data_IF_705453952108
#
_entry.id   IF_705453952108
#
_cell.length_a   1.000
_cell.length_b   1.000
_cell.length_c   1.000
_cell.angle_alpha   90.00
_cell.angle_beta   90.00
_cell.angle_gamma   90.00
#
_symmetry.space_group_name_H-M   'P 1'
#
loop_
_entity.id
_entity.type
_entity.pdbx_description
1 polymer ?
#
# COMPACT_ATOMS: atom_id res chain seq x y z
N UNK A 1 23.03 -24.43 5.96
CA UNK A 1 21.30 -23.42 5.15
C UNK A 1 21.26 -22.43 6.41
N UNK A 2 22.10 -20.95 5.77
CA UNK A 2 21.69 -19.66 6.86
C UNK A 2 20.00 -19.67 6.61
N UNK A 3 20.29 -19.72 7.81
CA UNK A 3 18.37 -19.42 8.20
C UNK A 3 18.44 -17.85 8.11
N UNK A 4 17.64 -17.38 7.28
CA UNK A 4 17.07 -16.04 7.18
C UNK A 4 16.17 -15.08 7.88
N UNK A 5 17.02 -14.46 8.43
CA UNK A 5 16.01 -14.09 9.88
C UNK A 5 15.59 -12.68 9.45
N UNK A 6 14.57 -13.05 9.05
CA UNK A 6 13.16 -12.39 8.36
C UNK A 6 12.69 -11.64 9.21
N UNK A 7 13.12 -10.65 10.11
CA UNK A 7 12.61 -9.70 11.16
C UNK A 7 11.28 -8.38 10.08
N UNK A 8 10.41 -8.83 10.23
CA UNK A 8 9.15 -8.16 9.45
C UNK A 8 8.26 -7.40 10.66
N UNK A 9 8.51 -6.24 10.43
CA UNK A 9 8.30 -5.09 11.03
C UNK A 9 7.09 -5.41 11.60
N UNK A 10 6.53 -5.40 12.68
CA UNK A 10 5.13 -4.74 14.00
C UNK A 10 4.64 -3.75 13.29
N UNK A 11 3.16 -3.64 12.65
CA UNK A 11 2.74 -2.85 11.95
C UNK A 11 1.85 -1.78 13.49
N UNK A 12 2.75 -0.81 13.90
CA UNK A 12 1.92 0.08 15.09
C UNK A 12 0.44 0.89 14.98
N UNK A 13 -0.42 0.23 14.04
CA UNK A 13 -1.18 1.28 13.59
C UNK A 13 -2.52 1.12 14.70
N UNK A 14 -2.56 -0.55 14.97
CA UNK A 14 -3.80 -0.67 16.48
C UNK A 14 -3.38 0.71 17.42
N UNK A 15 -2.19 0.62 18.40
CA UNK A 15 -1.73 2.06 18.80
C UNK A 15 -1.78 3.10 18.66
N UNK A 16 -1.19 3.31 17.03
CA UNK A 16 -1.23 5.00 16.55
C UNK A 16 -2.94 5.06 16.45
N UNK A 17 -4.07 4.68 16.59
CA UNK A 17 -5.50 4.76 15.87
C UNK A 17 -6.27 4.46 16.08
N UNK A 18 -5.90 2.83 17.30
CA UNK A 18 -6.94 2.25 18.24
C UNK A 18 -7.68 0.98 16.88
N UNK A 19 -7.30 0.96 15.49
CA UNK A 19 -7.89 0.15 14.22
C UNK A 19 -7.41 -1.17 15.31
N UNK A 20 -7.93 -2.34 14.85
CA UNK A 20 -7.44 -4.01 14.79
C UNK A 20 -7.16 -4.13 13.14
N UNK A 21 -5.99 -4.39 12.67
CA UNK A 21 -6.22 -4.73 11.38
C UNK A 21 -6.92 -5.89 11.32
N UNK A 22 -7.46 -6.60 10.40
CA UNK A 22 -8.04 -7.18 9.65
C UNK A 22 -7.42 -7.98 8.72
N UNK A 23 -6.47 -8.16 8.17
CA UNK A 23 -5.82 -8.39 7.14
C UNK A 23 -4.25 -8.53 7.27
N UNK A 24 -3.51 -9.11 6.68
CA UNK A 24 -2.04 -9.37 6.72
C UNK A 24 -1.06 -8.12 5.58
N UNK A 25 -1.85 -7.82 5.14
CA UNK A 25 -1.27 -6.72 3.94
C UNK A 25 -0.18 -6.22 4.42
N UNK A 26 0.29 -5.52 5.61
CA UNK A 26 1.28 -4.85 6.00
C UNK A 26 2.65 -5.84 5.81
N UNK A 27 2.28 -7.23 6.27
CA UNK A 27 3.38 -8.06 6.26
C UNK A 27 3.29 -8.76 4.99
N UNK A 28 2.58 -8.76 4.43
CA UNK A 28 2.93 -9.07 2.50
C UNK A 28 3.94 -7.92 1.78
N UNK A 29 3.80 -6.57 1.98
CA UNK A 29 4.19 -5.61 1.64
C UNK A 29 5.32 -5.68 2.11
N UNK A 30 5.82 -5.95 3.56
CA UNK A 30 7.08 -5.68 4.10
C UNK A 30 7.92 -7.19 4.13
N UNK A 31 7.46 -8.25 3.68
CA UNK A 31 7.98 -9.23 2.62
C UNK A 31 8.40 -8.44 1.39
N UNK A 32 7.59 -7.88 0.67
CA UNK A 32 7.51 -7.70 -0.99
C UNK A 32 8.98 -7.01 -0.47
N UNK A 33 8.87 -6.07 0.03
CA UNK A 33 10.04 -4.69 0.52
C UNK A 33 11.36 -5.22 0.31
N UNK A 34 11.56 -6.83 0.99
CA UNK A 34 13.18 -7.15 0.60
C UNK A 34 13.05 -8.13 -0.59
N UNK A 35 12.05 -8.05 -1.07
CA UNK A 35 12.02 -9.06 -2.15
C UNK A 35 12.57 -7.97 -3.42
N UNK A 36 11.98 -6.97 -3.69
CA UNK A 36 12.08 -6.35 -4.26
C UNK A 36 10.89 -5.42 -5.06
N UNK A 37 11.34 -4.25 -5.98
CA UNK A 37 10.21 -3.56 -6.42
C UNK A 37 9.52 -3.97 -7.43
N UNK A 38 10.13 -5.68 -8.07
CA UNK A 38 9.04 -6.25 -8.48
C UNK A 38 7.76 -6.75 -8.01
N UNK A 39 8.24 -7.67 -6.92
CA UNK A 39 7.33 -8.28 -6.10
C UNK A 39 6.84 -7.21 -5.22
N UNK A 40 6.85 -6.44 -5.10
CA UNK A 40 5.65 -5.03 -4.29
C UNK A 40 4.53 -4.88 -5.29
N UNK A 41 4.79 -4.84 -6.68
CA UNK A 41 3.78 -4.59 -8.11
C UNK A 41 3.24 -6.13 -8.09
N UNK A 42 3.92 -7.09 -7.96
CA UNK A 42 2.93 -8.49 -8.05
C UNK A 42 1.64 -8.60 -6.71
N UNK A 43 2.80 -8.29 -5.42
CA UNK A 43 1.40 -8.66 -4.30
C UNK A 43 0.26 -7.26 -4.43
N UNK A 44 0.71 -5.88 -4.88
CA UNK A 44 -0.53 -5.03 -5.17
C UNK A 44 -1.51 -6.17 -6.21
N UNK A 45 -0.94 -6.31 -7.42
CA UNK A 45 -1.77 -7.06 -8.31
C UNK A 45 -2.74 -7.70 -7.90
N UNK A 46 -2.20 -9.09 -7.58
CA UNK A 46 -2.50 -10.34 -6.51
C UNK A 46 -3.40 -9.52 -6.04
N UNK A 47 -3.48 -8.87 -4.95
CA UNK A 47 -4.17 -8.08 -3.56
C UNK A 47 -5.48 -7.03 -4.34
N UNK A 48 -5.15 -6.55 -5.55
CA UNK A 48 -6.15 -5.70 -6.41
C UNK A 48 -7.07 -7.08 -7.30
N UNK A 49 -6.80 -7.91 -7.96
CA UNK A 49 -7.61 -9.48 -8.44
C UNK A 49 -8.25 -9.84 -7.34
N UNK A 50 -7.85 -10.01 -6.44
CA UNK A 50 -8.93 -10.57 -4.78
C UNK A 50 -10.00 -9.84 -4.03
N UNK A 51 -9.33 -8.50 -4.23
CA UNK A 51 -10.17 -7.41 -2.78
C UNK A 51 -10.74 -6.25 -3.77
N UNK A 52 -11.09 -6.45 -4.74
CA UNK A 52 -11.61 -5.67 -5.98
C UNK A 52 -12.97 -5.08 -5.36
N UNK A 53 -13.69 -6.01 -4.94
CA UNK A 53 -15.00 -5.78 -4.23
C UNK A 53 -15.55 -5.58 -2.78
N UNK A 54 -14.53 -5.53 -1.98
CA UNK A 54 -14.43 -5.77 -0.58
C UNK A 54 -14.07 -4.17 -0.34
N UNK A 55 -15.16 -3.17 -0.02
CA UNK A 55 -14.62 -2.13 0.29
C UNK A 55 -13.23 -1.74 1.53
N UNK A 56 -14.08 -2.74 2.65
CA UNK A 56 -13.47 -2.59 3.96
C UNK A 56 -11.93 -3.09 3.88
N UNK A 57 -11.37 -4.50 2.78
CA UNK A 57 -10.05 -4.65 2.89
C UNK A 57 -9.34 -3.70 2.01
N UNK A 58 -10.14 -3.16 1.16
CA UNK A 58 -9.49 -2.31 0.06
C UNK A 58 -8.79 -0.82 0.76
N UNK A 59 -10.10 -0.46 1.84
CA UNK A 59 -9.72 1.06 2.39
C UNK A 59 -8.21 0.30 3.46
N UNK A 60 -8.10 -0.89 4.28
CA UNK A 60 -7.09 -1.00 4.91
C UNK A 60 -5.65 -1.16 3.90
N UNK A 61 -5.59 -1.39 2.50
CA UNK A 61 -4.50 -1.74 2.17
C UNK A 61 -4.34 -0.06 1.41
N UNK A 62 -5.09 0.90 1.39
CA UNK A 62 -5.10 1.93 1.43
C UNK A 62 -4.37 3.00 2.23
N UNK A 63 -5.05 2.68 3.90
CA UNK A 63 -3.81 2.64 5.11
C UNK A 63 -2.27 2.06 4.88
N UNK A 64 -2.26 0.76 4.74
CA UNK A 64 -1.00 -0.22 4.68
C UNK A 64 -0.08 0.84 3.80
N UNK A 65 -0.62 1.33 2.75
CA UNK A 65 0.19 1.89 1.75
C UNK A 65 0.77 3.43 2.21
N UNK A 66 0.05 4.44 3.09
CA UNK A 66 -0.34 5.36 2.87
C UNK A 66 1.31 5.31 3.72
N UNK A 67 0.52 4.56 5.06
CA UNK A 67 1.96 3.96 6.20
C UNK A 67 3.60 3.99 5.50
N UNK A 68 3.28 2.89 4.66
CA UNK A 68 4.66 2.44 3.71
C UNK A 68 5.08 3.91 2.96
N UNK A 69 4.19 4.91 2.29
CA UNK A 69 5.12 5.84 1.75
C UNK A 69 5.49 6.68 2.79
N UNK A 70 5.02 6.79 4.06
CA UNK A 70 5.64 7.77 4.91
C UNK A 70 6.98 6.68 5.44
N UNK A 71 6.75 5.66 5.65
CA UNK A 71 7.92 4.72 6.18
C UNK A 71 9.16 4.56 5.24
N UNK A 72 8.98 5.07 3.80
CA UNK A 72 9.78 5.05 2.77
C UNK A 72 10.56 6.51 2.37
N UNK A 73 9.70 7.63 2.74
CA UNK A 73 10.04 8.87 2.47
C UNK A 73 11.19 9.34 2.58
N UNK A 74 11.40 9.41 3.66
CA UNK A 74 12.81 9.67 5.05
C UNK A 74 13.83 8.83 4.10
N UNK A 75 13.76 7.72 3.99
CA UNK A 75 14.73 6.21 3.72
C UNK A 75 15.45 6.30 2.26
N UNK A 76 14.37 6.36 2.01
CA UNK A 76 14.21 6.18 -0.01
C UNK A 76 13.38 6.79 -1.00
N UNK A 77 13.14 7.86 -1.44
CA UNK A 77 12.28 8.67 -2.41
C UNK A 77 12.33 7.67 -3.32
N UNK A 78 12.73 6.98 -4.36
CA UNK A 78 12.01 6.15 -5.38
C UNK A 78 11.17 5.23 -4.85
N UNK A 79 11.45 4.48 -3.57
CA UNK A 79 10.28 3.21 -3.38
C UNK A 79 9.43 4.52 -2.78
N UNK A 80 9.63 5.26 -1.90
CA UNK A 80 7.81 6.30 -2.18
C UNK A 80 7.23 6.67 -2.99
N UNK A 81 8.21 6.67 -3.95
CA UNK A 81 7.85 7.77 -5.20
C UNK A 81 6.56 6.30 -5.54
N UNK A 82 7.05 4.58 -5.88
CA UNK A 82 6.77 4.09 -6.74
C UNK A 82 5.32 3.69 -5.98
N UNK A 83 5.50 3.43 -4.61
CA UNK A 83 3.68 2.95 -3.45
C UNK A 83 3.33 3.92 -3.94
N UNK A 84 3.38 5.60 -3.57
CA UNK A 84 2.53 6.68 -4.20
C UNK A 84 1.73 6.84 -5.56
N UNK A 85 3.16 6.33 -6.43
CA UNK A 85 2.89 6.62 -8.30
C UNK A 85 1.94 5.07 -8.71
N UNK A 86 2.09 4.31 -8.06
CA UNK A 86 1.67 3.11 -8.90
C UNK A 86 0.21 2.30 -8.03
N UNK A 87 -0.19 2.79 -7.26
CA UNK A 87 -0.73 1.98 -5.84
C UNK A 87 -1.40 2.84 -5.33
N UNK A 88 -0.74 4.38 -4.61
CA UNK A 88 -1.76 4.89 -3.50
C UNK A 88 -2.95 5.44 -4.48
N UNK A 89 -2.44 6.10 -5.71
CA UNK A 89 -3.20 7.02 -6.31
C UNK A 89 -4.45 5.92 -7.07
N UNK A 90 -3.86 4.64 -7.75
CA UNK A 90 -5.00 3.62 -8.12
C UNK A 90 -6.16 3.06 -7.42
N UNK A 91 -5.74 3.10 -5.73
CA UNK A 91 -6.21 2.43 -4.66
C UNK A 91 -7.36 3.12 -4.65
N UNK A 92 -6.87 5.09 -4.86
CA UNK A 92 -8.10 5.70 -4.23
C UNK A 92 -9.33 5.37 -5.33
N UNK A 93 -8.65 5.62 -6.55
CA UNK A 93 -9.96 5.63 -7.86
C UNK A 93 -10.58 4.49 -7.90
N UNK A 94 -10.02 3.31 -7.42
CA UNK A 94 -10.77 2.23 -7.26
C UNK A 94 -11.63 2.32 -6.34
N UNK A 95 -11.53 3.07 -4.86
CA UNK A 95 -12.50 3.42 -3.95
C UNK A 95 -13.63 4.20 -4.33
N UNK A 96 -13.32 5.16 -4.96
CA UNK A 96 -14.09 5.97 -5.87
C UNK A 96 -14.88 5.56 -6.57
N UNK A 97 -14.50 4.70 -7.28
CA UNK A 97 -15.26 3.97 -8.50
C UNK A 97 -16.31 3.47 -7.62
N UNK A 98 -15.78 2.63 -6.80
CA UNK A 98 -17.01 1.04 -6.05
C UNK A 98 -17.70 1.90 -5.06
N UNK A 99 -17.70 2.97 -4.77
CA UNK A 99 -18.84 3.57 -3.86
C UNK A 99 -19.47 5.04 -4.88
N UNK A 100 -19.42 4.97 -6.26
CA UNK A 100 -20.51 5.58 -6.90
C UNK A 100 -20.15 7.17 -7.63
N UNK A 101 -18.80 7.12 -6.97
CA UNK A 101 -18.11 8.82 -6.80
C UNK A 101 -17.15 8.68 -7.73
N UNK A 102 -17.90 8.64 -9.25
CA UNK A 102 -17.51 9.26 -10.11
C UNK A 102 -16.62 10.24 -10.60
N UNK A 103 -16.09 11.12 -9.89
CA UNK A 103 -15.13 12.38 -9.56
C UNK A 103 -14.07 12.31 -10.37
N UNK A 104 -13.74 12.66 -11.60
CA UNK A 104 -12.93 13.29 -12.34
C UNK A 104 -12.05 13.39 -11.36
N UNK A 105 -10.92 12.79 -10.95
CA UNK A 105 -9.37 12.72 -10.52
C UNK A 105 -8.77 12.79 -11.91
N UNK A 106 -8.69 13.99 -12.18
CA UNK A 106 -7.81 14.96 -13.09
C UNK A 106 -6.21 14.41 -12.40
N UNK A 107 -5.15 14.55 -13.49
CA UNK A 107 -3.93 14.18 -13.54
C UNK A 107 -3.64 15.26 -12.44
N UNK A 108 -3.98 14.75 -11.09
CA UNK A 108 -2.83 15.33 -10.49
C UNK A 108 -1.28 15.01 -10.91
N UNK A 109 -0.87 16.26 -12.00
CA UNK A 109 0.60 16.24 -12.14
C UNK A 109 1.03 16.61 -10.91
N UNK A 110 2.07 15.72 -10.52
CA UNK A 110 3.26 16.11 -9.51
C UNK A 110 4.07 17.33 -9.95
N UNK A 111 3.56 18.36 -9.76
CA UNK A 111 4.73 19.49 -9.93
C UNK A 111 6.12 19.09 -9.65
N UNK A 112 6.90 18.52 -10.60
CA UNK A 112 8.29 18.86 -10.13
C UNK A 112 8.56 20.35 -9.80
N UNK A 113 9.13 20.01 -8.18
CA UNK A 113 10.08 21.14 -7.75
C UNK A 113 11.00 21.97 -9.07
#
# INVERSE_FOLDING_TARGET
MEILKIVIPKWNIAEITGYDPMTTFWQDFSMADKFGNEAIADTYRKVKAEWKDNYKHWTELCLVLNHKIWQWHERDNQKATLYDRRMARRAAGVLLSNNGLKQSVGRCEVSPL
#
